data_IF_507028675485
#
_entry.id   IF_507028675485
#
_cell.length_a   1.000
_cell.length_b   1.000
_cell.length_c   1.000
_cell.angle_alpha   90.00
_cell.angle_beta   90.00
_cell.angle_gamma   90.00
#
_symmetry.space_group_name_H-M   'P 1'
#
loop_
_entity.id
_entity.type
_entity.pdbx_description
1 polymer ?
#
# COMPACT_ATOMS: atom_id res chain seq x y z
N UNK A 1 15.02 -0.94 -13.38
CA UNK A 1 14.74 -0.67 -12.35
C UNK A 1 12.99 -0.51 -12.28
N UNK A 2 12.68 0.87 -12.80
CA UNK A 2 11.56 0.83 -12.76
C UNK A 2 10.66 0.05 -13.98
N UNK A 3 10.86 -0.34 -15.02
CA UNK A 3 10.02 -1.21 -15.69
C UNK A 3 9.75 -2.35 -14.50
N UNK A 4 10.75 -3.10 -14.23
CA UNK A 4 10.62 -4.00 -13.30
C UNK A 4 9.39 -3.95 -12.01
N UNK A 5 9.44 -2.98 -11.61
CA UNK A 5 8.69 -2.45 -10.40
C UNK A 5 7.57 -2.10 -11.18
N UNK A 6 6.94 -1.70 -12.12
CA UNK A 6 5.45 -2.03 -13.05
C UNK A 6 5.14 -3.33 -13.08
N UNK A 7 6.30 -3.88 -13.91
CA UNK A 7 5.80 -5.82 -13.74
C UNK A 7 5.33 -6.48 -12.44
N UNK A 8 6.50 -5.85 -11.10
CA UNK A 8 5.91 -6.35 -9.94
C UNK A 8 4.39 -6.38 -9.59
N UNK A 9 4.23 -4.52 -9.64
CA UNK A 9 3.09 -4.47 -9.55
C UNK A 9 1.32 -5.12 -10.22
N UNK A 10 1.91 -4.81 -11.51
CA UNK A 10 0.82 -6.02 -12.62
C UNK A 10 0.94 -7.33 -11.97
N UNK A 11 1.59 -7.80 -11.23
CA UNK A 11 1.55 -9.63 -10.52
C UNK A 11 1.33 -9.26 -9.79
N UNK A 12 0.93 -8.03 -8.79
CA UNK A 12 0.50 -8.17 -7.41
C UNK A 12 -1.11 -7.58 -7.74
N UNK A 13 -1.55 -6.67 -8.66
CA UNK A 13 -2.96 -6.19 -9.28
C UNK A 13 -3.68 -8.02 -9.36
N UNK A 14 -2.74 -8.90 -10.30
CA UNK A 14 -3.47 -9.91 -10.50
C UNK A 14 -3.83 -10.94 -9.50
N UNK A 15 -2.79 -10.89 -8.63
CA UNK A 15 -3.09 -11.68 -7.23
C UNK A 15 -4.07 -11.04 -6.66
N UNK A 16 -4.49 -9.73 -6.22
CA UNK A 16 -5.45 -8.76 -5.82
C UNK A 16 -6.77 -9.07 -6.40
N UNK A 17 -7.24 -9.21 -7.85
CA UNK A 17 -8.30 -9.57 -8.54
C UNK A 17 -8.16 -11.56 -8.13
N UNK A 18 -7.22 -12.16 -8.30
CA UNK A 18 -7.59 -13.83 -8.14
C UNK A 18 -8.03 -14.05 -6.61
N UNK A 19 -7.47 -13.33 -5.17
CA UNK A 19 -8.33 -13.12 -3.69
C UNK A 19 -9.43 -12.84 -4.12
N UNK A 20 -9.93 -11.66 -4.77
CA UNK A 20 -11.44 -10.96 -5.10
C UNK A 20 -12.50 -12.08 -5.31
N UNK A 21 -11.81 -12.63 -6.44
CA UNK A 21 -12.94 -13.74 -7.09
C UNK A 21 -13.28 -14.84 -5.88
N UNK A 22 -12.03 -14.95 -5.24
CA UNK A 22 -12.20 -16.57 -3.90
C UNK A 22 -13.11 -15.11 -2.57
N UNK A 23 -13.14 -14.65 -2.98
CA UNK A 23 -13.89 -13.45 -1.24
C UNK A 23 -15.04 -12.14 -2.22
N UNK A 24 -15.89 -13.26 -2.32
CA UNK A 24 -17.44 -12.14 -3.21
C UNK A 24 -16.62 -10.81 -3.49
N UNK A 25 -15.71 -11.02 -4.39
CA UNK A 25 -15.17 -9.86 -5.26
C UNK A 25 -14.58 -8.54 -4.43
N UNK A 26 -14.08 -8.87 -3.25
CA UNK A 26 -13.86 -7.91 -2.30
C UNK A 26 -12.18 -8.21 -2.20
N UNK A 27 -11.51 -6.74 -1.83
CA UNK A 27 -10.04 -7.02 -1.25
C UNK A 27 -10.08 -7.41 0.30
N UNK A 28 -8.63 -7.89 0.75
CA UNK A 28 -8.88 -8.21 2.43
C UNK A 28 -8.95 -6.76 2.95
N UNK A 29 -9.24 -7.40 4.22
CA UNK A 29 -9.63 -6.30 5.36
C UNK A 29 -8.37 -5.27 5.40
N UNK A 30 -8.80 -4.02 5.95
CA UNK A 30 -7.21 -3.24 6.19
C UNK A 30 -6.20 -3.31 6.87
N UNK A 31 -4.95 -3.41 6.60
CA UNK A 31 -3.98 -3.67 7.55
C UNK A 31 -2.86 -2.74 7.30
N UNK A 32 -2.71 -1.87 8.75
CA UNK A 32 -1.62 -1.37 8.46
C UNK A 32 -0.40 -1.32 8.02
N UNK A 33 -0.21 -2.00 9.25
CA UNK A 33 1.18 -2.86 9.89
C UNK A 33 2.01 -3.36 9.13
N UNK A 34 3.17 -4.28 9.35
CA UNK A 34 4.03 -4.44 8.09
C UNK A 34 5.00 -5.61 7.69
N UNK A 35 4.31 -6.80 9.11
CA UNK A 35 5.11 -7.91 9.28
C UNK A 35 4.88 -9.05 8.13
N UNK A 36 5.61 -10.15 7.95
CA UNK A 36 5.42 -11.09 7.56
C UNK A 36 5.81 -12.53 7.96
N UNK A 37 6.73 -12.00 9.28
CA UNK A 37 6.74 -13.54 10.20
C UNK A 37 5.66 -13.51 11.27
N UNK A 38 5.49 -14.85 11.51
CA UNK A 38 4.93 -14.92 12.52
C UNK A 38 5.33 -14.52 13.54
N UNK A 39 4.41 -14.58 14.62
CA UNK A 39 4.69 -14.48 16.29
C UNK A 39 5.63 -15.77 16.47
N UNK A 40 6.64 -15.10 17.08
CA UNK A 40 7.92 -16.46 17.93
C UNK A 40 8.85 -16.80 16.44
N UNK A 41 8.80 -16.16 15.16
CA UNK A 41 9.08 -16.67 13.91
C UNK A 41 10.78 -16.00 14.52
N UNK A 42 11.63 -16.71 13.59
CA UNK A 42 12.79 -16.10 13.34
C UNK A 42 12.98 -14.84 12.91
N UNK A 43 13.62 -13.43 13.84
CA UNK A 43 13.48 -12.06 12.99
C UNK A 43 15.26 -11.94 12.86
N UNK A 44 16.06 -12.83 12.93
CA UNK A 44 17.39 -12.57 12.75
C UNK A 44 17.53 -12.42 11.12
N UNK A 45 16.43 -13.40 10.45
CA UNK A 45 16.17 -13.04 8.79
C UNK A 45 15.05 -12.90 8.59
N UNK A 46 14.41 -11.80 8.42
CA UNK A 46 13.68 -11.11 7.66
C UNK A 46 12.86 -11.41 7.05
N UNK A 47 13.50 -12.22 6.04
CA UNK A 47 13.22 -12.82 4.91
C UNK A 47 12.31 -13.65 5.06
N UNK A 48 10.93 -13.19 4.30
CA UNK A 48 9.37 -14.32 4.26
C UNK A 48 9.73 -15.55 3.58
N UNK A 49 9.30 -16.66 4.59
CA UNK A 49 9.27 -17.53 3.86
C UNK A 49 8.10 -18.32 3.97
N UNK A 50 7.50 -19.05 3.51
CA UNK A 50 6.20 -20.04 3.82
C UNK A 50 5.37 -20.59 5.03
N UNK A 51 6.80 -21.04 5.76
CA UNK A 51 6.79 -21.55 6.84
C UNK A 51 6.58 -20.83 8.31
N UNK A 52 7.23 -19.64 7.98
CA UNK A 52 7.24 -18.52 8.97
C UNK A 52 6.36 -17.45 8.43
N UNK A 53 5.65 -17.97 7.37
CA UNK A 53 4.84 -16.74 7.40
C UNK A 53 3.61 -16.51 8.48
N UNK A 54 3.19 -15.00 8.76
CA UNK A 54 2.01 -14.41 9.71
C UNK A 54 0.60 -14.57 9.30
N UNK A 55 -0.22 -14.86 9.42
CA UNK A 55 -1.34 -15.12 9.13
C UNK A 55 -2.11 -13.65 8.46
N UNK A 56 -2.96 -13.79 7.14
CA UNK A 56 -2.82 -12.31 6.44
C UNK A 56 -4.01 -11.60 8.02
N UNK A 57 -4.79 -12.03 8.44
CA UNK A 57 -5.45 -11.54 9.77
C UNK A 57 -5.09 -11.34 10.66
N UNK A 58 -3.96 -11.60 10.71
CA UNK A 58 -2.74 -11.35 12.22
C UNK A 58 -2.59 -9.34 12.10
N UNK A 59 -2.89 -8.68 13.47
CA UNK A 59 -3.11 -7.41 13.36
C UNK A 59 -2.57 -6.44 12.52
N UNK A 60 -0.71 -7.33 13.00
CA UNK A 60 0.25 -6.47 12.06
C UNK A 60 0.74 -6.88 10.93
N UNK A 61 0.01 -8.15 10.59
CA UNK A 61 0.59 -8.25 9.06
C UNK A 61 1.08 -7.31 8.33
N UNK A 62 1.48 -7.37 7.22
CA UNK A 62 1.47 -6.57 5.60
C UNK A 62 0.52 -6.90 5.15
N UNK A 63 -0.30 -6.14 3.94
CA UNK A 63 -1.51 -6.18 3.62
C UNK A 63 -1.01 -7.28 2.24
N UNK A 64 0.54 -7.11 1.63
CA UNK A 64 0.64 -8.48 1.42
C UNK A 64 0.55 -9.61 1.48
N UNK A 65 0.47 -9.92 2.64
CA UNK A 65 0.36 -11.78 2.98
C UNK A 65 -0.69 -11.95 2.90
N UNK A 66 -1.91 -10.96 2.37
CA UNK A 66 -3.35 -11.85 1.91
C UNK A 66 -2.90 -12.51 0.38
N UNK A 67 -2.06 -11.93 -0.28
CA UNK A 67 -1.70 -11.95 -1.68
C UNK A 67 -0.95 -12.88 -1.70
N UNK A 68 0.20 -12.96 -1.36
CA UNK A 68 1.49 -13.40 -1.85
C UNK A 68 0.98 -14.95 -2.24
N UNK A 69 0.21 -16.05 -1.64
CA UNK A 69 -0.40 -16.75 -2.41
C UNK A 69 -0.81 -17.53 -3.64
N UNK A 70 -1.44 -16.39 -4.33
CA UNK A 70 -1.60 -16.17 -5.65
C UNK A 70 -0.46 -15.42 -6.57
N UNK A 71 0.49 -14.95 -6.41
CA UNK A 71 1.77 -15.17 -6.88
C UNK A 71 2.53 -15.99 -6.98
N UNK A 72 2.32 -17.59 -6.69
CA UNK A 72 3.15 -18.95 -6.44
C UNK A 72 4.24 -18.70 -5.58
N UNK A 73 3.74 -17.96 -4.36
CA UNK A 73 4.11 -18.01 -2.79
C UNK A 73 5.71 -17.15 -3.37
N UNK A 74 5.73 -16.17 -4.16
CA UNK A 74 6.90 -15.06 -4.18
C UNK A 74 6.92 -13.90 -3.62
N UNK A 75 7.62 -13.73 -2.33
CA UNK A 75 7.40 -12.42 -1.59
C UNK A 75 8.51 -11.55 -2.83
N UNK A 76 8.93 -11.71 -3.59
CA UNK A 76 10.10 -10.68 -4.27
C UNK A 76 9.03 -9.73 -5.31
N UNK A 77 7.58 -10.31 -5.38
CA UNK A 77 6.50 -9.56 -5.74
C UNK A 77 6.42 -8.07 -5.69
N UNK A 78 6.49 -8.02 -4.24
CA UNK A 78 6.30 -6.91 -3.16
C UNK A 78 7.41 -6.04 -2.48
N UNK A 79 8.78 -6.20 -3.58
CA UNK A 79 9.87 -5.54 -3.44
C UNK A 79 10.26 -4.59 -5.12
N UNK A 80 9.77 -2.98 -4.91
CA UNK A 80 11.01 -3.01 -5.71
C UNK A 80 12.47 -2.50 -5.71
N UNK A 81 12.83 -3.06 -7.10
CA UNK A 81 14.07 -3.12 -6.95
C UNK A 81 15.28 -1.68 -7.14
N UNK A 82 14.09 -0.65 -6.56
CA UNK A 82 14.76 0.77 -6.67
C UNK A 82 14.29 1.10 -5.26
N UNK A 83 13.52 0.58 -4.12
CA UNK A 83 13.83 1.04 -2.95
C UNK A 83 14.86 0.98 -2.35
N UNK A 84 15.28 1.77 -1.50
CA UNK A 84 16.35 1.85 -0.46
C UNK A 84 15.71 1.83 0.85
N UNK A 85 14.66 2.13 1.25
CA UNK A 85 13.80 2.10 2.61
C UNK A 85 12.66 1.49 2.64
N UNK A 86 12.12 1.42 3.51
CA UNK A 86 10.42 1.56 3.78
C UNK A 86 10.28 1.99 4.88
N UNK A 87 9.23 1.83 5.56
CA UNK A 87 8.74 2.24 6.99
C UNK A 87 9.48 1.42 8.18
N UNK A 88 10.72 1.27 8.34
CA UNK A 88 11.45 0.63 9.13
C UNK A 88 12.00 1.14 10.39
N UNK A 89 11.31 2.32 10.87
CA UNK A 89 11.56 3.49 12.10
C UNK A 89 11.35 2.94 13.44
N UNK A 90 10.69 1.16 13.47
CA UNK A 90 10.74 0.63 14.84
C UNK A 90 11.65 -0.39 14.08
N UNK A 91 12.31 -1.27 15.22
CA UNK A 91 13.26 -2.10 15.55
C UNK A 91 13.40 -3.55 15.16
N UNK A 92 11.56 -3.57 15.91
CA UNK A 92 11.54 -5.00 16.48
C UNK A 92 10.02 -5.21 16.48
N UNK A 93 9.58 -6.32 16.14
CA UNK A 93 8.12 -6.54 16.54
C UNK A 93 7.24 -5.53 17.91
N UNK A 94 6.40 -5.18 17.74
CA UNK A 94 5.21 -5.81 17.27
C UNK A 94 4.86 -5.41 15.90
N UNK A 95 4.95 -3.99 14.93
CA UNK A 95 5.11 -3.39 14.02
C UNK A 95 5.48 -4.19 12.98
N UNK A 96 6.93 -4.53 12.90
CA UNK A 96 7.86 -4.91 11.73
C UNK A 96 8.48 -5.90 11.80
N UNK A 97 8.90 -6.75 11.15
CA UNK A 97 9.79 -7.75 10.80
C UNK A 97 11.96 -7.41 11.40
N UNK A 98 11.98 -6.01 11.01
CA UNK A 98 13.79 -5.37 11.25
C UNK A 98 13.80 -4.15 10.63
N UNK A 99 14.99 -3.95 10.21
CA UNK A 99 15.53 -2.39 9.15
C UNK A 99 15.73 -3.47 7.80
N UNK A 100 15.25 -2.40 6.98
CA UNK A 100 15.14 -2.58 5.08
C UNK A 100 16.76 -3.59 5.01
N UNK A 101 17.92 -1.99 5.39
CA UNK A 101 18.98 -3.18 5.24
C UNK A 101 19.39 -4.40 5.76
N UNK A 102 18.93 -5.45 6.81
CA UNK A 102 19.11 -6.03 7.65
C UNK A 102 18.08 -7.11 6.86
N UNK A 103 17.10 -7.23 6.01
CA UNK A 103 16.38 -7.90 4.74
C UNK A 103 14.98 -7.70 4.87
N UNK A 104 14.25 -6.64 5.72
CA UNK A 104 13.38 -6.11 5.69
C UNK A 104 12.58 -5.22 4.60
N UNK A 105 12.63 -6.13 3.52
CA UNK A 105 12.45 -5.52 1.77
C UNK A 105 11.25 -5.81 1.06
N UNK A 106 10.49 -6.20 1.56
CA UNK A 106 9.10 -6.85 0.72
C UNK A 106 7.85 -6.13 1.27
N UNK A 107 8.31 -5.04 1.66
CA UNK A 107 6.85 -3.84 1.74
C UNK A 107 7.07 -2.74 0.94
N UNK A 108 7.49 -2.70 0.11
CA UNK A 108 7.61 -1.93 -0.38
C UNK A 108 6.88 -0.79 -0.98
N UNK A 109 5.50 -1.16 -1.26
CA UNK A 109 4.00 -0.70 -1.76
C UNK A 109 3.16 -0.41 -0.87
N UNK A 110 3.07 1.23 -1.04
CA UNK A 110 1.85 1.41 0.34
C UNK A 110 0.29 1.48 -0.98
N UNK A 111 -0.13 0.52 0.40
CA UNK A 111 -1.68 -0.03 0.20
C UNK A 111 -3.19 1.62 -0.13
N UNK A 112 -3.90 1.64 -0.81
CA UNK A 112 -4.47 2.95 -0.55
C UNK A 112 -5.47 2.54 0.30
N UNK A 113 -4.96 2.95 1.87
CA UNK A 113 -5.77 3.13 3.03
C UNK A 113 -6.93 4.27 3.09
N UNK A 114 -6.81 5.33 2.23
CA UNK A 114 -7.17 6.60 2.43
C UNK A 114 -8.62 6.49 2.95
N UNK A 115 -8.59 7.12 4.36
CA UNK A 115 -9.95 7.48 5.11
C UNK A 115 -9.99 8.40 5.85
N UNK A 116 -8.74 9.70 5.87
CA UNK A 116 -8.70 11.01 6.85
C UNK A 116 -8.31 11.81 5.90
N UNK A 117 -9.03 13.15 5.93
CA UNK A 117 -8.17 14.17 5.32
C UNK A 117 -8.25 15.54 5.93
N UNK A 118 -7.49 17.06 6.28
CA UNK A 118 -8.09 17.96 6.32
C UNK A 118 -8.95 18.74 5.40
N UNK A 119 -9.21 18.10 3.76
CA UNK A 119 -9.67 18.76 2.59
C UNK A 119 -11.11 18.72 3.26
N UNK A 120 -11.85 19.84 3.47
CA UNK A 120 -13.44 19.71 3.46
C UNK A 120 -14.27 19.46 2.31
N UNK A 121 -13.75 19.49 1.02
CA UNK A 121 -14.21 19.10 0.31
C UNK A 121 -14.51 17.25 0.12
N UNK A 122 -13.71 16.75 0.49
CA UNK A 122 -13.57 15.14 0.66
C UNK A 122 -14.57 14.59 2.08
N UNK A 123 -15.01 16.03 2.55
CA UNK A 123 -15.51 15.44 3.81
C UNK A 123 -16.97 14.05 3.51
N UNK A 124 -17.29 13.22 3.83
CA UNK A 124 -18.68 12.17 3.89
C UNK A 124 -18.51 11.70 2.45
N UNK A 125 -17.84 12.06 1.31
CA UNK A 125 -17.15 11.43 0.45
C UNK A 125 -17.28 9.82 0.73
N UNK A 126 -18.03 8.84 -0.56
CA UNK A 126 -18.01 7.23 0.22
C UNK A 126 -16.50 6.79 -0.67
N UNK A 127 -15.53 6.26 0.30
CA UNK A 127 -14.00 5.62 0.20
C UNK A 127 -14.29 4.81 -1.31
N UNK A 128 -12.98 4.60 -1.85
CA UNK A 128 -12.93 3.92 -3.24
C UNK A 128 -12.65 2.48 -3.00
N UNK A 129 -11.90 2.19 -2.08
CA UNK A 129 -11.40 1.11 -1.98
C UNK A 129 -11.83 0.40 -0.63
N UNK A 130 -12.73 0.92 0.20
CA UNK A 130 -13.20 0.45 1.50
C UNK A 130 -14.52 0.85 1.46
N UNK A 131 -15.30 0.35 2.22
CA UNK A 131 -16.72 0.68 2.93
C UNK A 131 -16.33 1.48 3.62
N UNK A 132 -17.16 2.68 3.93
CA UNK A 132 -17.38 3.77 4.56
C UNK A 132 -17.43 5.22 4.35
N UNK A 133 -17.24 6.34 5.16
CA UNK A 133 -17.27 7.87 4.46
C UNK A 133 -15.55 8.30 4.94
N UNK A 134 -15.22 9.64 4.22
CA UNK A 134 -13.87 10.30 4.52
C UNK A 134 -14.04 11.07 5.82
N UNK A 135 -13.49 10.86 6.68
CA UNK A 135 -13.95 11.80 8.21
C UNK A 135 -14.70 11.02 8.90
N UNK A 136 -15.41 9.86 8.73
CA UNK A 136 -16.49 9.75 9.39
C UNK A 136 -16.03 8.67 10.65
N UNK A 137 -15.17 9.22 11.49
CA UNK A 137 -14.52 8.32 12.99
C UNK A 137 -14.03 7.34 12.92
N UNK A 138 -14.11 5.94 12.02
CA UNK A 138 -13.81 4.83 12.23
C UNK A 138 -12.47 4.44 10.83
N UNK A 139 -11.75 4.11 11.64
CA UNK A 139 -10.81 3.02 10.37
C UNK A 139 -11.63 2.50 9.67
N UNK A 140 -11.34 2.26 8.65
CA UNK A 140 -12.18 1.38 7.53
C UNK A 140 -12.13 0.06 8.02
N UNK A 141 -12.68 -1.14 8.01
CA UNK A 141 -12.36 -2.42 8.44
C UNK A 141 -12.77 -3.82 7.29
N UNK A 142 -13.39 -2.99 6.40
CA UNK A 142 -14.29 -3.66 5.03
C UNK A 142 -13.83 -3.39 3.56
N UNK A 143 -12.97 -3.96 2.84
CA UNK A 143 -13.04 -3.29 1.53
C UNK A 143 -14.13 -3.97 0.74
N UNK A 144 -14.49 -2.46 -0.10
CA UNK A 144 -15.49 -2.51 -1.05
C UNK A 144 -15.29 -3.45 -2.19
N UNK A 145 -16.51 -3.85 -2.39
CA UNK A 145 -16.39 -5.13 -3.93
C UNK A 145 -15.37 -4.30 -5.18
N UNK A 146 -14.70 -4.93 -5.75
CA UNK A 146 -13.86 -4.75 -6.54
C UNK A 146 -14.51 -3.59 -8.12
N UNK A 147 -15.74 -4.54 -8.33
CA UNK A 147 -16.69 -4.25 -9.34
C UNK A 147 -17.14 -2.71 -9.05
N UNK A 148 -17.59 -2.24 -7.72
CA UNK A 148 -17.74 -1.58 -7.74
C UNK A 148 -17.01 -0.06 -6.96
N UNK A 149 -15.97 -0.10 -7.82
CA UNK A 149 -14.60 0.86 -7.73
C UNK A 149 -15.12 2.16 -8.02
N UNK A 150 -15.26 3.65 -7.52
CA UNK A 150 -16.10 4.31 -8.63
C UNK A 150 -14.49 4.93 -9.62
N UNK A 151 -14.84 5.02 -11.28
CA UNK A 151 -13.91 5.88 -12.03
C UNK A 151 -12.76 4.37 -12.28
N UNK A 152 -12.78 3.76 -12.51
CA UNK A 152 -11.24 2.45 -11.79
C UNK A 152 -10.14 2.75 -12.94
N UNK A 153 -10.01 3.86 -13.95
CA UNK A 153 -8.90 4.13 -14.40
C UNK A 153 -8.14 5.07 -13.88
N UNK A 154 -9.04 6.22 -12.84
CA UNK A 154 -8.23 7.17 -11.72
C UNK A 154 -8.50 7.09 -10.51
N UNK A 155 -9.06 5.68 -10.44
CA UNK A 155 -9.17 5.23 -8.94
C UNK A 155 -7.57 4.47 -8.46
N UNK A 156 -6.26 4.93 -7.40
CA UNK A 156 -5.33 4.32 -7.26
C UNK A 156 -5.61 3.47 -6.08
N UNK A 157 -5.09 2.33 -6.39
CA UNK A 157 -5.21 1.04 -5.29
C UNK A 157 -3.80 0.88 -4.35
N UNK A 158 -2.69 1.37 -4.96
CA UNK A 158 -1.43 1.31 -4.31
C UNK A 158 -0.41 1.54 -4.94
N UNK A 159 0.84 2.10 -4.44
CA UNK A 159 1.66 3.17 -5.08
C UNK A 159 3.07 2.33 -4.37
N UNK A 160 4.72 3.09 -5.16
CA UNK A 160 5.70 3.04 -4.25
C UNK A 160 5.30 3.62 -3.50
N UNK A 161 5.83 3.35 -2.28
CA UNK A 161 5.91 4.43 -1.02
C UNK A 161 6.51 3.82 0.07
N UNK A 162 6.90 4.61 0.99
CA UNK A 162 8.14 4.18 2.29
C UNK A 162 6.84 3.61 2.89
N UNK A 163 5.72 4.65 3.55
CA UNK A 163 4.66 3.32 4.22
C UNK A 163 3.66 2.15 3.61
N UNK A 164 3.23 1.24 4.44
CA UNK A 164 2.87 0.48 3.97
C UNK A 164 1.44 0.58 3.80
N UNK A 165 0.92 1.54 4.14
CA UNK A 165 -0.59 1.65 3.94
C UNK A 165 -0.75 3.13 3.97
N UNK A 166 -1.53 3.64 3.30
CA UNK A 166 -2.02 5.07 3.00
C UNK A 166 -2.84 5.52 3.81
N UNK A 167 -2.91 5.88 4.79
CA UNK A 167 -3.92 6.51 5.91
C UNK A 167 -5.04 7.37 5.93
N UNK A 168 -3.99 8.35 5.59
CA UNK A 168 -4.60 9.51 5.50
C UNK A 168 -3.93 10.35 4.35
N UNK A 169 -4.35 11.79 4.27
CA UNK A 169 -3.52 12.59 3.13
C UNK A 169 -2.12 12.73 3.66
N UNK A 170 -1.73 12.64 5.03
CA UNK A 170 0.04 12.99 5.58
C UNK A 170 0.51 12.06 5.53
N UNK A 171 0.08 10.65 4.84
CA UNK A 171 0.81 9.57 4.13
C UNK A 171 1.15 9.35 2.79
N UNK A 172 0.35 10.57 2.17
CA UNK A 172 0.22 10.24 0.91
C UNK A 172 1.20 11.73 0.24
N UNK A 173 2.07 11.63 -1.40
CA UNK A 173 2.55 12.57 -2.10
C UNK A 173 1.58 13.92 -1.62
N UNK A 174 0.73 13.86 -2.01
CA UNK A 174 0.05 15.72 -1.56
C UNK A 174 0.17 16.17 0.00
N UNK A 175 0.62 15.52 0.81
CA UNK A 175 0.78 16.15 1.98
C UNK A 175 2.39 15.44 2.91
N UNK A 176 2.33 14.23 2.59
CA UNK A 176 3.57 13.80 3.40
C UNK A 176 3.86 13.71 5.27
N UNK A 177 2.74 14.78 5.78
CA UNK A 177 2.94 15.02 6.90
C UNK A 177 4.58 15.48 7.66
N UNK A 178 4.54 14.80 8.64
CA UNK A 178 5.87 14.57 9.45
C UNK A 178 6.98 13.98 8.41
N UNK A 179 6.82 13.34 7.08
CA UNK A 179 7.73 12.95 6.47
C UNK A 179 8.02 13.54 5.50
N UNK A 180 7.55 14.87 4.83
CA UNK A 180 8.15 15.61 4.52
C UNK A 180 9.58 16.27 4.96
N UNK A 181 9.41 15.89 5.85
CA UNK A 181 11.52 16.68 6.78
C UNK A 181 12.21 15.91 6.35
N UNK A 182 11.74 14.24 5.86
CA UNK A 182 13.02 13.44 5.58
C UNK A 182 13.26 12.95 4.19
N UNK A 183 13.85 13.65 3.87
CA UNK A 183 14.44 13.43 2.62
C UNK A 183 14.23 11.92 2.02
N UNK A 184 15.09 10.72 2.94
CA UNK A 184 15.17 9.31 2.43
C UNK A 184 13.89 9.28 2.25
N UNK A 185 13.06 9.05 3.20
CA UNK A 185 11.55 8.69 3.23
C UNK A 185 10.74 9.43 2.22
N UNK A 186 11.15 10.33 1.82
CA UNK A 186 10.18 11.32 0.89
C UNK A 186 10.99 10.61 -0.72
N UNK A 187 12.33 10.41 -0.92
CA UNK A 187 12.79 9.70 -2.16
C UNK A 187 11.68 8.35 -2.02
N UNK A 188 11.58 7.59 -1.19
CA UNK A 188 11.00 6.30 -1.19
C UNK A 188 9.53 6.72 -2.06
N UNK A 189 8.88 7.97 -2.08
CA UNK A 189 7.55 7.75 -3.00
C UNK A 189 8.10 8.49 -4.40
N UNK A 190 9.40 8.46 -4.54
CA UNK A 190 9.84 9.13 -6.10
C UNK A 190 10.73 8.18 -6.94
N UNK A 191 11.32 7.05 -5.78
CA UNK A 191 12.12 6.35 -6.48
C UNK A 191 12.38 6.14 -7.52
N UNK A 192 12.36 6.43 -8.67
CA UNK A 192 12.37 6.15 -9.95
C UNK A 192 12.48 7.10 -10.90
N UNK A 193 13.70 8.07 -10.54
CA UNK A 193 14.22 9.45 -11.01
C UNK A 193 13.17 10.29 -10.83
N UNK A 194 12.61 10.90 -9.90
CA UNK A 194 11.83 11.81 -9.48
C UNK A 194 10.07 11.58 -10.07
N UNK A 195 10.00 10.27 -10.12
CA UNK A 195 8.32 9.70 -10.01
C UNK A 195 8.05 9.01 -9.30
N UNK A 196 7.35 8.34 -9.03
CA UNK A 196 6.05 7.24 -7.96
C UNK A 196 5.29 6.71 -9.22
N UNK A 197 5.95 5.25 -9.14
CA UNK A 197 5.01 4.43 -10.07
C UNK A 197 3.35 4.20 -9.04
N UNK A 198 2.25 4.01 -10.23
CA UNK A 198 0.68 4.27 -9.36
C UNK A 198 0.19 2.99 -10.22
N UNK A 199 -0.20 2.15 -9.27
CA UNK A 199 -1.40 1.22 -9.65
C UNK A 199 -2.89 1.21 -9.40
N UNK A 200 -3.23 1.36 -11.28
CA UNK A 200 -4.93 1.77 -10.68
C UNK A 200 -6.14 0.52 -10.98
N UNK A 201 -7.31 0.86 -10.49
CA UNK A 201 -8.35 -0.28 -10.50
C UNK A 201 -8.80 -0.51 -11.69
N UNK A 202 -8.62 -0.19 -12.59
CA UNK A 202 -8.46 -0.98 -13.63
C UNK A 202 -7.93 -1.88 -14.13
N UNK A 203 -6.54 -1.93 -13.55
CA UNK A 203 -5.42 -2.56 -13.66
C UNK A 203 -4.18 -1.70 -14.32
N UNK A 204 -4.50 -0.46 -14.76
CA UNK A 204 -3.29 0.18 -15.29
C UNK A 204 -2.26 0.22 -14.30
N UNK A 205 -0.70 0.50 -15.15
CA UNK A 205 0.24 1.04 -14.46
C UNK A 205 0.98 2.58 -15.09
N UNK A 206 0.58 3.56 -14.31
CA UNK A 206 1.09 5.14 -14.70
C UNK A 206 2.08 5.35 -13.32
N UNK A 207 2.58 6.67 -13.79
CA UNK A 207 3.57 7.87 -13.18
C UNK A 207 3.05 8.99 -12.49
N UNK A 208 3.10 9.50 -11.58
CA UNK A 208 3.38 10.83 -11.03
C UNK A 208 4.29 11.51 -10.53
N UNK A 209 4.80 12.81 -11.14
CA UNK A 209 6.16 13.49 -10.88
C UNK A 209 6.03 14.00 -9.81
N UNK A 210 7.58 13.92 -8.69
CA UNK A 210 7.64 14.43 -7.49
C UNK A 210 6.61 16.17 -7.48
N UNK A 211 6.24 16.34 -6.32
CA UNK A 211 5.56 17.53 -5.93
C UNK A 211 3.85 17.54 -5.63
N UNK A 212 3.69 18.17 -5.05
CA UNK A 212 1.93 17.90 -4.57
C UNK A 212 0.52 18.53 -5.56
N UNK A 213 1.37 19.36 -6.52
CA UNK A 213 0.40 19.56 -7.85
C UNK A 213 0.15 18.84 -9.06
N UNK A 214 1.17 17.48 -8.57
CA UNK A 214 0.93 16.36 -9.64
C UNK A 214 0.16 15.17 -9.04
N UNK A 215 -0.28 15.34 -7.71
CA UNK A 215 -1.12 13.67 -7.01
C UNK A 215 -2.67 14.89 -6.88
N UNK A 216 -3.42 13.83 -6.69
CA UNK A 216 -4.82 14.54 -6.85
C UNK A 216 -5.43 13.53 -5.46
N UNK A 217 -5.83 13.83 -4.35
CA UNK A 217 -6.79 13.20 -3.71
C UNK A 217 -7.75 12.82 -4.11
N UNK A 218 -8.68 13.08 -5.11
CA UNK A 218 -9.13 12.41 -6.42
C UNK A 218 -9.15 10.94 -6.57
N UNK A 219 -7.34 10.83 -6.61
CA UNK A 219 -7.12 9.33 -7.13
C UNK A 219 -7.27 8.62 -5.88
N UNK A 220 -7.38 9.15 -4.46
CA UNK A 220 -7.84 8.06 -3.27
C UNK A 220 -8.66 8.05 -3.05
N UNK A 221 -9.74 8.43 -3.14
CA UNK A 221 -11.10 8.55 -3.01
C UNK A 221 -11.60 7.94 -4.52
N UNK A 222 -11.39 8.10 -5.42
CA UNK A 222 -11.93 7.15 -6.65
C UNK A 222 -12.80 8.06 -7.04
N UNK A 223 -13.16 9.40 -6.44
CA UNK A 223 -14.62 10.94 -7.28
C UNK A 223 -13.72 12.20 -7.19
N UNK A 224 -14.58 12.71 -7.66
CA UNK A 224 -14.64 14.23 -7.92
C UNK A 224 -14.73 14.67 -6.06
N UNK A 225 -14.14 15.86 -5.90
CA UNK A 225 -14.14 16.49 -4.41
C UNK A 225 -15.54 17.78 -4.76
N UNK A 226 -16.24 17.66 -3.76
CA UNK A 226 -17.22 19.00 -3.84
C UNK A 226 -17.08 20.39 -3.84
#
# INVERSE_FOLDING_TARGET
KQIKCKSNMRQIQLAWYQYADDHDGRGHPRRNWMRWIKDRGDFSDPTPNRSQMIAPYHPEAYWGVAYVSYTGWSPNVFLCPAAKAVDDQYIRPPHQDGLFKDGFKYVTYGFNGFFRTSNRRSFGLELAVWEGGVNQNSTPIKARAISSYPRPSETLVFQDAWESMLDGVDDTPIFLGQWAAWKERLDEYYRHSDVGNIMWADGHASQAKRGKIYWKEEWYIGRHLR
#
